data_IF_225657378895
#
_entry.id   IF_225657378895
#
_cell.length_a   1.000
_cell.length_b   1.000
_cell.length_c   1.000
_cell.angle_alpha   90.00
_cell.angle_beta   90.00
_cell.angle_gamma   90.00
#
_symmetry.space_group_name_H-M   'P 1'
#
loop_
_entity.id
_entity.type
_entity.pdbx_description
1 polymer ?
#
# COMPACT_ATOMS: atom_id res chain seq x y z
N UNK A 1 -4.37 -15.68 11.17
CA UNK A 1 -3.58 -14.28 12.64
C UNK A 1 -3.30 -12.93 11.73
N UNK A 2 -3.89 -12.38 12.85
CA UNK A 2 -3.35 -11.16 12.65
C UNK A 2 -2.44 -10.62 12.71
N UNK A 3 -2.47 -9.62 11.57
CA UNK A 3 -1.03 -8.72 11.28
C UNK A 3 -0.80 -7.88 12.28
N UNK A 4 0.23 -7.49 12.85
CA UNK A 4 0.39 -6.44 13.68
C UNK A 4 1.23 -5.26 13.11
N UNK A 5 0.71 -3.96 13.10
CA UNK A 5 1.76 -3.07 12.26
C UNK A 5 2.04 -1.62 13.42
N UNK A 6 3.21 -1.67 13.02
CA UNK A 6 3.73 -0.06 13.65
C UNK A 6 3.89 0.65 12.70
N UNK A 7 3.09 1.50 12.60
CA UNK A 7 3.06 2.56 11.48
C UNK A 7 3.23 4.19 11.76
N UNK A 8 4.11 4.94 11.26
CA UNK A 8 4.91 5.92 11.22
C UNK A 8 4.27 6.70 10.22
N UNK A 9 3.80 8.54 10.18
CA UNK A 9 3.56 9.14 9.74
C UNK A 9 2.74 10.30 10.77
N UNK A 10 2.01 11.26 9.81
CA UNK A 10 2.25 12.13 8.68
C UNK A 10 4.11 12.42 8.59
N UNK A 11 4.45 12.13 7.45
CA UNK A 11 5.76 12.63 7.10
C UNK A 11 5.87 13.30 6.17
N UNK A 12 6.65 14.78 6.02
CA UNK A 12 6.56 15.58 4.87
C UNK A 12 7.60 15.09 3.82
N UNK A 13 7.21 15.74 3.32
CA UNK A 13 8.40 15.38 1.93
C UNK A 13 10.11 16.16 2.26
N UNK A 14 10.42 16.58 2.93
CA UNK A 14 11.66 16.90 3.25
C UNK A 14 12.45 16.11 4.21
N UNK A 15 11.62 15.07 4.59
CA UNK A 15 12.00 14.56 5.41
C UNK A 15 11.60 12.48 5.28
N UNK A 16 11.51 12.64 3.74
CA UNK A 16 11.27 11.26 3.55
C UNK A 16 12.37 10.56 3.83
N UNK A 17 13.29 10.88 2.72
CA UNK A 17 14.74 10.71 2.88
C UNK A 17 15.19 10.02 4.43
N UNK A 18 15.68 10.60 5.12
CA UNK A 18 15.90 10.71 6.64
C UNK A 18 14.91 9.42 7.50
N UNK A 19 13.80 9.19 7.17
CA UNK A 19 12.91 8.43 7.64
C UNK A 19 12.63 7.00 7.25
N UNK A 20 13.48 7.25 5.75
CA UNK A 20 13.53 5.83 4.81
C UNK A 20 14.80 5.52 5.70
N UNK A 21 15.58 5.59 5.58
CA UNK A 21 16.77 5.58 5.93
C UNK A 21 17.17 5.22 7.48
N UNK A 22 16.83 5.72 8.27
CA UNK A 22 16.15 5.10 9.52
C UNK A 22 15.39 4.10 9.79
N UNK A 23 14.27 3.90 8.83
CA UNK A 23 13.07 2.59 9.14
C UNK A 23 14.40 1.38 8.76
N UNK A 24 15.09 2.25 7.63
CA UNK A 24 15.87 0.23 6.94
C UNK A 24 16.73 0.18 7.65
N UNK A 25 17.44 0.78 8.71
CA UNK A 25 18.64 0.78 9.92
C UNK A 25 17.88 0.24 10.83
N UNK A 26 16.38 -0.22 11.30
CA UNK A 26 16.18 -0.45 12.17
C UNK A 26 15.86 0.28 13.49
N UNK A 27 16.06 1.79 13.03
CA UNK A 27 15.87 3.01 14.01
C UNK A 27 14.71 3.57 13.95
N UNK A 28 14.22 3.93 15.14
CA UNK A 28 12.61 4.88 15.38
C UNK A 28 13.39 5.92 14.65
N UNK A 29 12.64 6.90 13.72
CA UNK A 29 12.86 7.69 13.11
C UNK A 29 12.76 8.98 14.32
N UNK A 30 13.51 10.19 14.73
CA UNK A 30 13.21 11.12 15.58
C UNK A 30 11.80 11.83 15.33
N UNK A 31 10.88 12.17 16.58
CA UNK A 31 10.28 13.40 16.39
C UNK A 31 8.80 12.44 15.86
N UNK A 32 8.79 11.14 15.65
CA UNK A 32 7.76 10.32 15.08
C UNK A 32 7.71 9.76 16.13
N UNK A 33 5.92 9.67 16.66
CA UNK A 33 5.46 8.80 17.64
C UNK A 33 4.89 7.36 16.45
N UNK A 34 5.22 6.16 17.12
CA UNK A 34 4.58 5.08 16.25
C UNK A 34 3.24 4.79 16.84
N UNK A 35 2.31 5.13 15.77
CA UNK A 35 0.80 3.93 16.03
C UNK A 35 0.75 3.02 15.77
N UNK A 36 0.29 1.66 16.54
CA UNK A 36 0.02 0.71 16.74
C UNK A 36 -0.95 0.56 15.94
N UNK A 37 -1.53 -0.85 15.03
CA UNK A 37 -2.76 -1.22 14.56
C UNK A 37 -2.68 -2.84 14.24
N UNK A 38 -3.84 -3.09 14.21
CA UNK A 38 -4.17 -4.74 13.78
C UNK A 38 -4.76 -4.66 12.29
N UNK A 39 -5.03 -5.63 11.78
CA UNK A 39 -5.27 -5.90 10.88
C UNK A 39 -4.85 -6.18 9.52
N UNK A 40 -5.38 -6.80 8.04
CA UNK A 40 -4.72 -6.38 6.66
C UNK A 40 -4.78 -5.33 6.07
N UNK A 41 -6.14 -4.34 6.66
CA UNK A 41 -6.13 -3.42 6.25
C UNK A 41 -5.42 -2.07 6.52
N UNK A 42 -5.04 -1.40 6.19
CA UNK A 42 -4.69 0.13 7.24
C UNK A 42 -5.20 1.54 6.39
N UNK A 43 -6.18 1.96 6.96
CA UNK A 43 -6.30 3.15 6.45
C UNK A 43 -5.88 4.53 7.24
N UNK A 44 -5.07 4.77 6.43
CA UNK A 44 -4.42 6.17 6.93
C UNK A 44 -5.01 7.66 6.97
N UNK A 45 -5.89 7.48 5.85
CA UNK A 45 -6.88 8.37 5.66
C UNK A 45 -8.52 8.16 4.39
N UNK A 46 -9.39 8.51 5.10
CA UNK A 46 -10.44 8.06 4.06
C UNK A 46 -10.66 9.34 3.65
N UNK A 47 -11.56 8.86 2.52
CA UNK A 47 -11.59 10.20 1.48
C UNK A 47 -12.85 11.09 2.17
N UNK A 48 -13.40 11.02 2.83
CA UNK A 48 -14.47 11.95 3.51
C UNK A 48 -13.22 13.03 4.60
N UNK A 49 -12.37 12.51 5.16
CA UNK A 49 -11.19 12.50 5.60
C UNK A 49 -11.59 12.87 7.19
N UNK A 50 -12.61 12.27 7.45
CA UNK A 50 -12.55 12.16 8.72
C UNK A 50 -12.64 10.80 9.25
N UNK A 51 -11.91 10.33 9.07
CA UNK A 51 -11.19 8.79 9.84
C UNK A 51 -9.83 8.33 9.17
N UNK A 52 -8.96 7.35 9.97
CA UNK A 52 -7.86 6.96 9.62
C UNK A 52 -6.74 7.22 10.58
N UNK A 53 -6.10 6.72 10.19
CA UNK A 53 -4.72 6.90 11.64
C UNK A 53 -4.45 8.76 11.26
N UNK A 54 -4.45 9.39 10.02
CA UNK A 54 -3.95 10.29 9.55
C UNK A 54 -5.02 11.31 9.34
N UNK A 55 -5.91 11.95 9.78
CA UNK A 55 -7.36 12.11 8.85
C UNK A 55 -7.04 13.66 8.25
N UNK A 56 -6.10 14.39 8.70
CA UNK A 56 -5.93 15.65 8.53
C UNK A 56 -4.53 16.08 7.51
N UNK A 57 -3.97 14.48 7.24
CA UNK A 57 -2.82 14.77 5.82
C UNK A 57 -3.04 15.27 4.72
N UNK A 58 -1.76 16.24 4.52
CA UNK A 58 -1.88 16.99 3.33
C UNK A 58 -1.00 16.42 1.96
N UNK A 59 -1.65 16.21 0.54
CA UNK A 59 -0.56 15.86 -0.41
C UNK A 59 0.59 15.85 -0.22
N UNK A 60 1.48 15.19 -1.00
CA UNK A 60 2.74 15.29 -0.37
C UNK A 60 3.45 14.47 0.73
N UNK A 61 2.69 13.97 1.54
CA UNK A 61 3.42 13.23 2.88
C UNK A 61 3.45 11.81 2.70
N UNK A 62 4.00 11.42 3.68
CA UNK A 62 3.90 9.39 3.01
C UNK A 62 3.81 9.35 4.55
N UNK A 63 3.72 7.93 4.83
CA UNK A 63 3.39 6.88 5.82
C UNK A 63 4.11 5.62 5.46
N UNK A 64 4.94 5.51 6.61
CA UNK A 64 5.26 4.13 6.45
C UNK A 64 4.34 3.12 7.68
N UNK A 65 4.49 1.71 6.77
CA UNK A 65 4.08 0.62 7.76
C UNK A 65 5.17 -0.45 7.90
N UNK A 66 5.30 -0.61 9.21
CA UNK A 66 6.00 -1.76 9.78
C UNK A 66 5.81 -3.06 10.16
N UNK A 67 5.91 -4.69 9.72
CA UNK A 67 5.38 -5.72 10.21
C UNK A 67 6.61 -6.52 10.61
N UNK A 68 6.56 -7.18 12.01
CA UNK A 68 7.45 -8.42 12.14
C UNK A 68 7.04 -9.45 12.38
N UNK A 69 7.33 -10.21 11.85
CA UNK A 69 6.17 -11.60 11.55
C UNK A 69 7.45 -13.04 12.02
N UNK A 70 7.58 -14.10 12.51
CA UNK A 70 7.91 -15.57 13.02
C UNK A 70 7.72 -16.22 11.77
N UNK A 71 8.53 -16.63 10.82
CA UNK A 71 8.38 -18.49 10.09
C UNK A 71 9.86 -19.56 10.48
N UNK A 72 8.64 -20.71 10.83
CA UNK A 72 9.44 -21.78 11.33
C UNK A 72 10.21 -21.74 9.98
N UNK A 73 10.42 -21.68 9.04
CA UNK A 73 10.95 -22.14 7.94
C UNK A 73 11.04 -21.22 6.69
N UNK A 74 12.14 -21.86 6.08
CA UNK A 74 12.20 -21.03 4.66
C UNK A 74 11.28 -20.97 3.71
N UNK A 75 11.00 -19.98 2.98
CA UNK A 75 9.98 -20.49 1.58
C UNK A 75 9.38 -19.05 1.38
N UNK A 76 8.20 -19.52 0.69
CA UNK A 76 6.94 -18.63 -0.27
C UNK A 76 6.53 -18.01 0.70
N UNK A 77 5.94 -17.05 1.29
CA UNK A 77 4.59 -16.53 1.65
C UNK A 77 3.87 -15.82 0.74
N UNK A 78 2.82 -15.93 0.29
CA UNK A 78 1.68 -15.22 -0.27
C UNK A 78 1.17 -13.98 0.24
N UNK A 79 0.64 -12.61 -0.17
CA UNK A 79 -0.22 -11.82 0.55
C UNK A 79 -0.94 -10.85 -0.76
N UNK A 80 -2.21 -10.74 -0.40
CA UNK A 80 -2.78 -9.96 -0.95
C UNK A 80 -2.69 -8.75 -0.99
N UNK A 81 -2.16 -7.51 -1.88
CA UNK A 81 -0.99 -6.72 -1.67
C UNK A 81 -2.14 -5.49 -2.36
N UNK A 82 -2.17 -4.49 -1.77
CA UNK A 82 -3.78 -3.31 -2.30
C UNK A 82 -2.98 -1.82 -1.91
N UNK A 83 -3.17 -0.75 -2.60
CA UNK A 83 -2.62 0.28 -2.17
C UNK A 83 -4.00 1.40 -2.33
N UNK A 84 -4.30 2.19 -1.25
CA UNK A 84 -5.62 2.83 -1.40
C UNK A 84 -6.84 2.05 -1.20
N UNK A 85 -8.05 2.88 -0.30
CA UNK A 85 -9.48 1.92 -0.57
C UNK A 85 -9.82 1.63 -1.47
N UNK A 86 -10.37 0.60 -1.99
CA UNK A 86 -10.75 0.62 -2.82
C UNK A 86 -12.61 1.71 -3.13
N UNK A 87 -12.36 2.57 -3.44
CA UNK A 87 -13.23 3.52 -3.89
C UNK A 87 -13.39 3.94 -4.93
N UNK A 88 -14.69 4.20 -5.87
CA UNK A 88 -15.19 4.30 -6.94
C UNK A 88 -13.97 5.21 -7.54
N UNK A 89 -14.37 6.23 -7.03
CA UNK A 89 -13.64 7.68 -7.22
C UNK A 89 -11.99 7.37 -7.04
N UNK A 90 -11.50 6.68 -6.56
CA UNK A 90 -9.98 6.46 -6.41
C UNK A 90 -9.05 5.98 -7.00
N UNK A 91 -9.42 6.70 -8.57
CA UNK A 91 -8.17 6.17 -9.62
C UNK A 91 -6.44 5.93 -9.59
N UNK A 92 -6.54 7.15 -8.90
CA UNK A 92 -4.95 7.49 -9.02
C UNK A 92 -4.09 5.82 -8.21
N UNK A 93 -4.31 5.56 -7.14
CA UNK A 93 -3.51 4.58 -6.58
C UNK A 93 -3.63 3.51 -7.40
N UNK A 94 -5.25 3.16 -7.29
CA UNK A 94 -6.03 1.98 -7.24
C UNK A 94 -6.11 1.48 -8.84
N UNK A 95 -5.43 2.28 -10.06
CA UNK A 95 -5.02 1.78 -11.61
C UNK A 95 -3.58 0.86 -11.29
N UNK A 96 -3.92 0.44 -12.93
CA UNK A 96 -3.18 -0.28 -13.26
C UNK A 96 -1.55 0.21 -12.71
N UNK A 97 -1.15 -0.36 -11.88
CA UNK A 97 0.40 -0.18 -12.39
C UNK A 97 1.70 -0.42 -13.11
N UNK A 98 2.66 0.47 -13.55
CA UNK A 98 3.35 0.26 -14.63
C UNK A 98 4.22 -1.08 -14.27
N UNK A 99 4.57 -2.14 -15.03
CA UNK A 99 5.75 -3.33 -14.87
C UNK A 99 6.49 -2.91 -13.60
N UNK A 100 7.02 -3.76 -12.14
CA UNK A 100 7.67 -3.32 -11.44
C UNK A 100 7.19 -2.26 -10.38
N UNK A 101 6.32 -1.42 -10.59
CA UNK A 101 5.67 -1.02 -9.63
C UNK A 101 4.81 -1.42 -8.70
N UNK A 102 4.50 -0.82 -7.68
CA UNK A 102 3.52 -1.36 -6.82
C UNK A 102 2.42 -0.59 -7.05
N UNK A 103 1.38 0.46 -6.84
CA UNK A 103 0.90 1.41 -7.48
C UNK A 103 1.50 2.40 -8.50
N UNK A 104 0.69 3.25 -8.76
CA UNK A 104 0.56 4.48 -9.77
C UNK A 104 1.17 5.91 -8.56
N UNK A 105 1.43 5.79 -7.43
CA UNK A 105 1.65 6.67 -6.84
C UNK A 105 3.03 6.92 -5.91
N UNK A 106 4.04 5.50 -6.14
CA UNK A 106 5.42 5.72 -5.98
C UNK A 106 5.36 4.73 -4.50
N UNK A 107 4.29 3.92 -4.46
CA UNK A 107 4.65 2.83 -3.38
C UNK A 107 5.61 1.89 -3.39
N UNK A 108 6.61 1.47 -2.05
CA UNK A 108 7.30 0.90 -2.22
C UNK A 108 7.72 -0.44 -0.92
N UNK A 109 8.23 -1.11 -1.05
CA UNK A 109 8.12 -2.05 -0.14
C UNK A 109 9.58 -2.90 0.08
N UNK A 110 10.02 -2.93 1.03
CA UNK A 110 11.15 -3.97 1.34
C UNK A 110 10.85 -4.79 2.03
N UNK A 111 11.16 -6.04 2.03
CA UNK A 111 11.06 -7.86 2.54
C UNK A 111 13.01 -7.73 3.27
N UNK A 112 13.27 -7.32 4.49
CA UNK A 112 14.06 -7.61 5.31
C UNK A 112 15.05 -7.05 4.64
N UNK A 113 14.84 -5.86 4.77
CA UNK A 113 15.80 -4.68 4.11
C UNK A 113 16.26 -4.38 2.77
N UNK A 114 15.84 -5.55 2.03
CA UNK A 114 15.74 -5.49 0.39
C UNK A 114 14.43 -5.07 -0.12
N UNK A 115 14.53 -4.09 -1.22
CA UNK A 115 13.79 -3.67 -1.57
C UNK A 115 13.27 -4.81 -2.64
N UNK A 116 11.71 -4.52 -2.88
CA UNK A 116 10.80 -5.55 -3.76
C UNK A 116 10.44 -5.14 -4.63
N UNK A 117 10.33 -5.14 -5.90
CA UNK A 117 9.22 -4.70 -7.04
C UNK A 117 8.59 -5.49 -7.24
N UNK A 118 7.24 -5.32 -7.97
CA UNK A 118 6.53 -5.75 -8.11
C UNK A 118 6.19 -7.54 -9.48
N UNK A 119 6.47 -8.55 -8.60
CA UNK A 119 6.83 -9.60 -9.75
C UNK A 119 5.64 -9.57 -10.68
N UNK A 120 4.62 -9.12 -10.65
CA UNK A 120 3.50 -9.28 -11.82
C UNK A 120 2.75 -8.32 -12.65
N UNK A 121 2.77 -8.83 -13.39
CA UNK A 121 2.36 -7.50 -14.53
C UNK A 121 0.47 -8.00 -14.66
N UNK A 122 -0.03 -6.79 -14.75
CA UNK A 122 -2.03 -6.91 -14.78
C UNK A 122 -2.21 -6.83 -16.40
N UNK A 123 -2.71 -7.58 -16.59
CA UNK A 123 -3.56 -6.88 -17.99
C UNK A 123 -5.18 -6.96 -17.72
N UNK A 124 -5.57 -5.58 -17.73
CA UNK A 124 -7.56 -5.20 -17.43
C UNK A 124 -7.92 -5.20 -18.97
N UNK A 125 -8.88 -6.45 -18.99
CA UNK A 125 -9.80 -6.10 -20.19
C UNK A 125 -10.28 -4.80 -19.90
N UNK A 126 -10.80 -3.74 -21.12
CA UNK A 126 -11.39 -2.60 -20.76
C UNK A 126 -10.38 -1.44 -20.40
N UNK A 127 -9.06 -1.43 -20.00
CA UNK A 127 -8.36 -0.56 -19.51
C UNK A 127 -8.59 0.90 -20.70
N UNK A 128 -8.99 0.44 -21.82
CA UNK A 128 -9.28 1.37 -22.87
C UNK A 128 -10.52 2.08 -22.49
N UNK A 129 -11.33 1.95 -21.76
CA UNK A 129 -12.53 2.22 -21.49
C UNK A 129 -11.76 3.80 -20.80
N UNK A 130 -10.84 3.79 -19.96
CA UNK A 130 -10.39 5.11 -19.52
C UNK A 130 -10.01 6.25 -20.45
N UNK A 131 -10.03 5.83 -21.54
CA UNK A 131 -9.51 7.08 -22.47
C UNK A 131 -10.92 7.87 -22.82
N UNK A 132 -12.20 7.91 -22.69
CA UNK A 132 -13.24 8.24 -22.77
C UNK A 132 -14.09 8.51 -21.68
N UNK A 133 -14.24 8.85 -20.98
CA UNK A 133 -14.69 9.16 -19.55
C UNK A 133 -15.80 10.26 -19.48
N UNK A 134 -16.81 9.72 -19.74
CA UNK A 134 -17.86 10.90 -19.43
C UNK A 134 -18.34 10.64 -18.27
N UNK A 135 -18.93 10.98 -17.34
CA UNK A 135 -19.73 11.02 -15.79
C UNK A 135 -21.24 9.72 -16.33
N UNK A 136 -21.71 9.84 -17.29
CA UNK A 136 -22.58 9.38 -17.52
C UNK A 136 -22.79 8.04 -18.76
N UNK A 137 -21.04 7.69 -19.05
CA UNK A 137 -20.95 6.45 -19.95
C UNK A 137 -20.61 5.46 -18.91
N UNK A 138 -21.00 4.07 -19.65
CA UNK A 138 -20.67 2.31 -19.42
C UNK A 138 -19.22 2.93 -18.40
N UNK A 139 -18.15 3.80 -19.40
CA UNK A 139 -16.96 3.84 -18.59
C UNK A 139 -17.14 4.26 -17.02
N UNK A 140 -18.29 4.92 -16.53
CA UNK A 140 -18.39 5.10 -15.14
C UNK A 140 -18.29 3.56 -14.25
N UNK A 141 -18.18 2.64 -15.12
CA UNK A 141 -18.30 1.18 -14.53
C UNK A 141 -16.65 1.32 -14.06
N UNK A 142 -15.93 2.01 -14.83
CA UNK A 142 -14.05 1.40 -14.52
C UNK A 142 -13.85 2.33 -13.04
N UNK A 143 -14.70 2.68 -11.73
CA UNK A 143 -14.43 2.71 -11.13
C UNK A 143 -14.37 0.81 -10.09
N UNK A 144 -15.70 0.57 -10.80
CA UNK A 144 -15.71 -0.48 -10.31
C UNK A 144 -14.95 -1.96 -11.13
N UNK A 145 -14.07 -1.65 -12.11
CA UNK A 145 -13.36 -2.41 -12.61
C UNK A 145 -11.79 -1.76 -11.92
N UNK A 146 -11.57 -0.67 -11.18
CA UNK A 146 -10.33 -0.76 -10.11
C UNK A 146 -10.99 -1.20 -8.69
N UNK A 147 -11.80 -1.28 -8.80
CA UNK A 147 -12.62 -2.13 -7.51
C UNK A 147 -12.33 -3.68 -7.65
N UNK A 148 -12.18 -4.00 -8.57
CA UNK A 148 -12.28 -5.51 -9.25
C UNK A 148 -11.16 -6.03 -9.67
N UNK A 149 -10.32 -4.89 -10.37
CA UNK A 149 -8.66 -5.01 -10.08
C UNK A 149 -8.25 -5.11 -8.74
N UNK A 150 -9.01 -4.58 -7.67
CA UNK A 150 -8.04 -4.43 -6.72
C UNK A 150 -8.11 -5.67 -5.74
N UNK A 151 -10.07 -6.41 -5.82
CA UNK A 151 -9.96 -7.33 -5.13
C UNK A 151 -9.40 -9.04 -6.04
N UNK A 152 -9.49 -8.39 -7.30
CA UNK A 152 -8.97 -9.89 -8.13
C UNK A 152 -7.81 -10.04 -8.22
N UNK A 153 -7.06 -8.90 -7.49
CA UNK A 153 -5.14 -9.70 -7.69
C UNK A 153 -4.98 -10.22 -7.28
N UNK A 154 -4.21 -11.40 -8.10
CA UNK A 154 -3.51 -12.02 -7.11
C UNK A 154 -2.52 -12.34 -6.32
N UNK A 155 -2.37 -13.26 -5.27
CA UNK A 155 -1.68 -13.20 -4.05
C UNK A 155 -0.01 -12.82 -4.47
N UNK A 156 0.58 -12.19 -4.45
CA UNK A 156 2.36 -11.52 -4.45
C UNK A 156 3.16 -12.39 -3.69
N UNK A 157 3.87 -13.44 -4.42
CA UNK A 157 4.78 -14.40 -3.74
C UNK A 157 5.85 -13.21 -3.08
N UNK A 158 6.44 -13.61 -1.58
CA UNK A 158 7.24 -12.59 -0.91
C UNK A 158 8.53 -14.25 -0.49
N UNK A 159 9.69 -13.92 -0.51
CA UNK A 159 10.58 -14.73 -0.05
C UNK A 159 10.94 -14.66 1.73
N UNK A 160 10.61 -15.19 2.56
CA UNK A 160 10.91 -15.59 3.80
C UNK A 160 12.05 -16.22 3.87
N UNK A 161 12.80 -15.90 4.87
CA UNK A 161 13.76 -16.98 6.24
C UNK A 161 13.05 -17.45 6.89
N UNK A 162 13.33 -18.72 7.14
CA UNK A 162 13.78 -18.72 9.16
C UNK A 162 14.19 -18.21 9.81
N UNK A 163 12.97 -17.95 11.17
CA UNK A 163 12.73 -16.51 12.15
C UNK A 163 12.26 -15.89 11.50
N UNK A 164 12.96 -14.73 12.33
CA UNK A 164 12.36 -13.27 12.24
C UNK A 164 12.56 -12.70 10.86
N UNK A 165 11.24 -12.25 10.35
CA UNK A 165 11.40 -11.37 8.75
C UNK A 165 10.49 -10.36 9.54
N UNK A 166 11.06 -9.14 8.55
CA UNK A 166 10.06 -7.76 8.46
C UNK A 166 9.73 -7.37 7.01
N UNK A 167 8.65 -6.84 7.16
CA UNK A 167 8.15 -5.95 5.92
C UNK A 167 7.71 -4.33 6.15
N UNK A 168 8.24 -3.45 5.67
CA UNK A 168 8.35 -2.13 5.66
C UNK A 168 7.77 -1.79 4.47
N UNK A 169 6.82 -0.82 4.32
CA UNK A 169 5.63 -0.04 3.26
C UNK A 169 5.88 1.12 2.85
N UNK A 170 6.34 2.25 2.37
CA UNK A 170 6.11 2.86 2.23
C UNK A 170 5.23 3.80 1.17
N UNK A 171 4.01 4.50 2.14
CA UNK A 171 3.04 4.80 0.67
C UNK A 171 2.97 6.11 0.68
N UNK A 172 3.48 6.85 -0.29
CA UNK A 172 2.57 8.15 -0.29
C UNK A 172 1.62 8.69 -0.49
N UNK A 173 1.10 9.86 -0.38
CA UNK A 173 -0.49 10.13 -0.36
C UNK A 173 -0.08 11.02 -1.36
N UNK A 174 -0.79 11.37 -2.57
CA UNK A 174 -0.89 12.05 -3.79
C UNK A 174 -2.60 13.11 -4.25
N UNK A 175 -3.27 12.85 -3.57
CA UNK A 175 -4.27 13.45 -3.47
C UNK A 175 -5.54 13.81 -2.38
N UNK A 176 -6.00 14.95 -2.14
CA UNK A 176 -6.90 15.44 -1.48
C UNK A 176 -7.94 14.57 -1.18
N UNK A 177 -8.81 14.01 -2.25
CA UNK A 177 -9.94 13.49 -2.79
C UNK A 177 -10.09 11.90 -2.58
N UNK A 178 -8.61 11.20 -2.72
CA UNK A 178 -8.21 9.83 -2.59
C UNK A 178 -8.41 9.51 -0.90
N UNK A 179 -8.85 8.10 -0.64
CA UNK A 179 -8.42 7.37 0.61
C UNK A 179 -6.83 6.75 0.05
N UNK A 180 -6.60 7.04 1.22
CA UNK A 180 -4.75 6.42 1.71
C UNK A 180 -4.38 5.47 2.51
N UNK A 181 -4.53 4.25 2.19
CA UNK A 181 -3.79 3.10 2.98
C UNK A 181 -3.20 2.34 1.99
N UNK A 182 -3.49 1.12 2.52
CA UNK A 182 -2.23 0.02 2.21
C UNK A 182 -3.05 -1.74 3.38
N UNK A 183 -3.08 -2.59 2.08
CA UNK A 183 -4.30 -3.57 2.32
C UNK A 183 -2.69 -4.99 2.04
N UNK A 184 -2.73 -5.79 2.85
CA UNK A 184 -1.14 -6.78 3.22
C UNK A 184 -2.17 -8.01 3.91
N UNK A 185 -2.69 -8.52 3.50
CA UNK A 185 -3.11 -9.99 3.62
C UNK A 185 -2.79 -11.27 3.26
N UNK A 186 -2.01 -11.79 4.14
CA UNK A 186 -1.07 -13.05 4.27
C UNK A 186 -2.68 -14.04 3.86
N UNK A 187 -1.99 -14.80 2.79
CA UNK A 187 -3.23 -15.66 2.39
C UNK A 187 -2.30 -16.90 2.43
N UNK A 188 -2.70 -18.64 3.28
CA UNK A 188 -2.55 -19.51 2.63
C UNK A 188 -2.74 -19.70 1.29
N UNK A 189 -1.38 -20.81 0.83
CA UNK A 189 -1.96 -21.14 -0.46
C UNK A 189 -2.35 -22.39 0.10
#
# INVERSE_FOLDING_TARGET
>A
SFVEWTVFGPVPQDRQEEVRNNLLAGKSPAGLSPVQTRGGNLYFRTRAGAEGLFPKTKPGNTAWAETTFHSPVEGTMHAMVGFDAPARSTRRCSGVPAAGEWSQCGTRIWVNGKEMKNPQTYKLAGQRRYEKHTWNSPANEIPFDNEEFWWARPPVPFQVKAGENRILIEQPYTGEFQSWGVSFIPVKK
#
